data_IF_269632932087
#
_entry.id   IF_269632932087
#
_cell.length_a   1.000
_cell.length_b   1.000
_cell.length_c   1.000
_cell.angle_alpha   90.00
_cell.angle_beta   90.00
_cell.angle_gamma   90.00
#
_symmetry.space_group_name_H-M   'P 1'
#
loop_
_entity.id
_entity.type
_entity.pdbx_description
1 polymer ?
#
# COMPACT_ATOMS: atom_id res chain seq x y z
N UNK A 1 -23.46 35.00 15.57
CA UNK A 1 -23.05 34.23 14.49
C UNK A 1 -22.81 32.99 14.56
N UNK A 2 -23.73 31.86 13.63
CA UNK A 2 -23.85 30.72 13.23
C UNK A 2 -22.49 29.91 13.38
N UNK A 3 -22.29 29.09 14.57
CA UNK A 3 -21.95 27.62 14.76
C UNK A 3 -21.82 27.13 13.36
N UNK A 4 -21.42 26.76 12.05
CA UNK A 4 -21.10 25.61 11.38
C UNK A 4 -20.68 24.24 11.88
N UNK A 5 -21.22 23.34 12.55
CA UNK A 5 -20.45 21.97 12.50
C UNK A 5 -20.05 21.42 11.04
N UNK A 6 -18.99 21.48 10.65
CA UNK A 6 -18.89 20.42 9.67
C UNK A 6 -17.86 19.24 9.77
N UNK A 7 -18.56 17.87 10.76
CA UNK A 7 -18.05 16.57 10.74
C UNK A 7 -18.23 16.11 9.57
N UNK A 8 -16.43 16.78 8.98
CA UNK A 8 -16.34 15.52 7.66
C UNK A 8 -14.98 14.58 8.98
N UNK A 9 -15.21 13.42 9.01
CA UNK A 9 -15.01 12.29 9.63
C UNK A 9 -13.51 12.18 9.37
N UNK A 10 -12.84 11.94 10.00
CA UNK A 10 -10.99 12.17 9.74
C UNK A 10 -10.81 10.71 9.26
N UNK A 11 -10.47 10.99 7.96
CA UNK A 11 -9.44 10.16 7.48
C UNK A 11 -8.52 9.81 8.59
N UNK A 12 -7.37 8.94 8.92
CA UNK A 12 -5.84 9.16 9.31
C UNK A 12 -5.23 9.35 8.12
N UNK A 13 -4.40 10.23 8.53
CA UNK A 13 -3.50 10.64 7.75
C UNK A 13 -2.20 9.18 8.23
N UNK A 14 -1.87 9.01 6.72
CA UNK A 14 -1.07 7.90 6.85
C UNK A 14 0.14 8.38 7.38
N UNK A 15 0.02 7.12 8.31
CA UNK A 15 1.69 7.89 9.41
C UNK A 15 2.62 8.27 8.57
N UNK A 16 3.94 8.80 9.22
CA UNK A 16 5.17 9.31 7.89
C UNK A 16 5.98 8.38 8.26
N UNK A 17 5.74 7.33 8.45
CA UNK A 17 6.46 5.50 7.37
C UNK A 17 5.48 5.47 6.96
N UNK A 18 4.32 5.60 6.54
CA UNK A 18 3.50 4.78 5.77
C UNK A 18 3.36 5.06 3.92
N UNK A 19 4.28 4.00 3.22
CA UNK A 19 4.50 4.52 1.68
C UNK A 19 3.15 4.97 1.17
N UNK A 20 2.94 5.65 0.46
CA UNK A 20 2.17 6.72 0.00
C UNK A 20 1.82 5.83 -1.74
N UNK A 21 1.34 4.82 -1.70
CA UNK A 21 2.02 3.79 -2.84
C UNK A 21 0.90 4.29 -4.18
N UNK A 22 -0.25 5.40 -3.82
CA UNK A 22 -1.11 5.31 -5.20
C UNK A 22 -0.34 6.87 -5.43
N UNK A 23 1.24 7.67 -5.05
CA UNK A 23 1.04 8.69 -5.69
C UNK A 23 2.54 8.00 -6.62
N UNK A 24 2.99 7.03 -6.30
CA UNK A 24 4.09 6.77 -7.38
C UNK A 24 3.64 6.16 -8.70
N UNK A 25 4.70 6.76 -9.42
CA UNK A 25 5.11 5.86 -10.68
C UNK A 25 4.79 4.14 -10.72
N UNK A 26 4.39 3.58 -11.67
CA UNK A 26 4.47 2.23 -11.72
C UNK A 26 5.94 1.52 -11.56
N UNK A 27 6.75 2.13 -12.37
CA UNK A 27 8.26 1.28 -12.21
C UNK A 27 8.85 1.92 -10.33
N UNK A 28 8.32 2.82 -10.00
CA UNK A 28 9.27 2.67 -8.81
C UNK A 28 8.21 1.91 -7.73
N UNK A 29 6.82 1.40 -8.25
CA UNK A 29 5.90 0.56 -7.31
C UNK A 29 7.15 -0.70 -7.51
N UNK A 30 6.80 -1.09 -8.59
CA UNK A 30 7.42 -2.75 -9.18
C UNK A 30 8.84 -2.57 -8.50
N UNK A 31 10.00 -1.52 -8.37
CA UNK A 31 11.08 -1.46 -7.50
C UNK A 31 10.87 -1.65 -6.07
N UNK A 32 9.98 -0.29 -5.45
CA UNK A 32 9.81 -0.70 -3.95
C UNK A 32 9.06 -2.48 -3.46
N UNK A 33 8.19 -2.69 -4.53
CA UNK A 33 8.07 -4.66 -4.68
C UNK A 33 8.68 -5.83 -5.01
N UNK A 34 9.86 -5.14 -5.38
CA UNK A 34 10.93 -6.21 -5.90
C UNK A 34 10.06 -7.35 -6.85
N UNK A 35 9.06 -6.57 -7.47
CA UNK A 35 7.93 -7.38 -8.91
C UNK A 35 8.12 -7.09 -10.28
N UNK A 36 8.38 -8.02 -10.71
CA UNK A 36 8.24 -7.59 -12.25
C UNK A 36 6.58 -7.29 -12.64
N UNK A 37 6.26 -5.83 -13.58
CA UNK A 37 5.30 -5.36 -13.74
C UNK A 37 4.61 -6.14 -14.52
N UNK A 38 5.33 -6.66 -15.49
CA UNK A 38 4.79 -7.80 -16.29
C UNK A 38 4.57 -9.56 -16.65
N UNK A 39 5.29 -9.79 -15.45
CA UNK A 39 4.93 -11.35 -15.24
C UNK A 39 4.43 -11.78 -13.85
N UNK A 40 4.94 -10.43 -13.03
CA UNK A 40 4.36 -10.44 -11.60
C UNK A 40 5.73 -11.52 -10.45
N UNK A 41 5.31 -12.18 -9.83
CA UNK A 41 5.86 -12.89 -8.40
C UNK A 41 5.98 -14.13 -9.07
N UNK A 42 6.97 -14.82 -9.44
CA UNK A 42 7.15 -16.43 -9.18
C UNK A 42 6.37 -16.98 -8.50
N UNK A 43 6.42 -18.43 -8.31
CA UNK A 43 5.44 -19.18 -7.49
C UNK A 43 6.57 -19.55 -6.32
N UNK A 44 7.93 -19.10 -6.46
CA UNK A 44 8.67 -19.68 -5.35
C UNK A 44 8.38 -18.44 -4.38
N UNK A 45 8.43 -17.22 -4.74
CA UNK A 45 8.49 -15.67 -4.05
C UNK A 45 7.22 -15.55 -3.71
N UNK A 46 6.18 -15.88 -4.21
CA UNK A 46 4.79 -16.02 -3.63
C UNK A 46 4.87 -16.80 -2.29
N UNK A 47 5.32 -18.31 -2.84
CA UNK A 47 5.15 -19.13 -0.94
C UNK A 47 6.33 -18.64 -0.02
N UNK A 48 7.45 -17.84 -0.27
CA UNK A 48 8.48 -16.91 0.51
C UNK A 48 7.51 -16.08 1.46
N UNK A 49 6.52 -15.32 0.46
CA UNK A 49 5.78 -14.07 1.22
C UNK A 49 4.71 -14.54 2.17
N UNK A 50 4.06 -15.86 1.43
CA UNK A 50 3.30 -16.30 2.10
C UNK A 50 3.35 -16.83 3.48
N UNK A 51 4.60 -17.14 3.57
CA UNK A 51 5.11 -18.35 4.98
C UNK A 51 5.58 -16.67 6.08
N UNK A 52 6.17 -15.63 5.15
CA UNK A 52 6.74 -14.13 5.56
C UNK A 52 5.26 -13.43 6.90
N UNK A 53 4.07 -13.46 6.12
CA UNK A 53 3.35 -12.30 6.29
C UNK A 53 2.11 -13.04 6.53
N UNK A 54 1.79 -14.77 6.32
CA UNK A 54 0.50 -14.94 6.30
C UNK A 54 -0.34 -15.13 5.31
N UNK A 55 -1.80 -15.60 5.40
CA UNK A 55 -2.50 -15.56 4.54
C UNK A 55 -2.99 -13.94 4.45
N UNK A 56 -3.57 -13.38 3.29
CA UNK A 56 -4.37 -12.40 3.27
C UNK A 56 -6.24 -12.39 4.09
N UNK A 57 -6.47 -12.07 5.04
CA UNK A 57 -7.79 -12.36 5.00
C UNK A 57 -8.27 -11.21 5.31
#
# INVERSE_FOLDING_TARGET
MSNKSDTTAGIPLPSPTETVWHTLSIPDVSQRLEVDPHTGLNAGEARRRLQQHGQNT
#
